data_IF_685534511050
#
_entry.id   IF_685534511050
#
_cell.length_a   1.000
_cell.length_b   1.000
_cell.length_c   1.000
_cell.angle_alpha   90.00
_cell.angle_beta   90.00
_cell.angle_gamma   90.00
#
_symmetry.space_group_name_H-M   'P 1'
#
loop_
_entity.id
_entity.type
_entity.pdbx_description
1 polymer ?
#
# COMPACT_ATOMS: atom_id res chain seq x y z
N UNK A 1 -20.89 -2.86 8.92
CA UNK A 1 -19.56 -2.77 9.25
C UNK A 1 -18.68 -1.88 7.75
N UNK A 2 -17.95 -0.70 8.15
CA UNK A 2 -17.17 0.29 7.25
C UNK A 2 -16.69 0.73 7.93
N UNK A 3 -14.97 0.44 7.20
CA UNK A 3 -13.82 1.48 7.86
C UNK A 3 -13.57 1.79 6.25
N UNK A 4 -14.37 2.87 6.27
CA UNK A 4 -13.62 3.84 4.47
C UNK A 4 -12.65 4.60 5.32
N UNK A 5 -11.42 4.82 4.32
CA UNK A 5 -9.68 5.05 5.09
C UNK A 5 -10.54 6.48 5.86
N UNK A 6 -9.73 6.66 6.95
CA UNK A 6 -9.71 8.32 7.42
C UNK A 6 -8.40 8.50 7.23
N UNK A 7 -7.66 7.83 6.22
CA UNK A 7 -6.19 8.55 5.44
C UNK A 7 -7.30 9.46 4.45
N UNK A 8 -7.48 10.50 4.78
CA UNK A 8 -7.64 11.85 3.60
C UNK A 8 -6.88 11.30 2.41
N UNK A 9 -7.21 11.04 1.27
CA UNK A 9 -6.29 10.59 0.01
C UNK A 9 -4.81 11.23 -0.21
N UNK A 10 -5.13 13.19 0.53
CA UNK A 10 -3.86 13.51 0.34
C UNK A 10 -2.79 13.35 1.31
N UNK A 11 -3.51 13.16 2.70
CA UNK A 11 -2.83 13.05 3.78
C UNK A 11 -1.97 11.78 3.53
N UNK A 12 -2.75 10.49 2.77
CA UNK A 12 -2.12 9.23 2.76
C UNK A 12 -1.22 9.07 1.65
N UNK A 13 -1.15 9.58 0.67
CA UNK A 13 -0.10 9.89 -0.46
C UNK A 13 0.87 10.50 0.46
N UNK A 14 1.09 11.28 1.29
CA UNK A 14 2.52 11.93 1.99
C UNK A 14 3.20 11.32 2.87
N UNK A 15 2.25 10.41 3.74
CA UNK A 15 2.52 9.02 4.68
C UNK A 15 3.41 8.43 4.11
N UNK A 16 2.87 7.90 2.61
CA UNK A 16 3.07 6.73 1.92
C UNK A 16 4.53 6.90 1.36
N UNK A 17 4.50 8.23 1.11
CA UNK A 17 5.78 8.47 0.22
C UNK A 17 7.09 8.39 1.47
N UNK A 18 6.43 9.18 2.88
CA UNK A 18 7.64 9.06 3.97
C UNK A 18 8.23 7.69 3.80
N UNK A 19 6.70 6.31 3.99
CA UNK A 19 7.37 5.14 4.19
C UNK A 19 8.13 4.45 3.13
N UNK A 20 8.26 4.90 1.83
CA UNK A 20 8.69 4.57 0.91
C UNK A 20 10.06 5.14 0.64
N UNK A 21 10.51 6.29 1.45
CA UNK A 21 11.67 6.74 1.74
C UNK A 21 12.21 5.94 2.42
N UNK A 22 11.79 6.06 4.00
CA UNK A 22 12.05 5.32 5.03
C UNK A 22 12.88 3.78 4.68
N UNK A 23 11.77 3.05 3.99
CA UNK A 23 11.97 1.54 3.39
C UNK A 23 12.86 1.38 2.49
N UNK A 24 13.47 2.58 1.53
CA UNK A 24 14.82 2.23 0.86
C UNK A 24 15.92 2.93 1.30
N UNK A 25 16.11 3.87 2.28
CA UNK A 25 17.15 4.34 3.18
C UNK A 25 17.45 3.59 4.40
N UNK A 26 16.50 2.97 4.96
CA UNK A 26 17.00 1.51 5.87
C UNK A 26 16.81 0.11 5.34
N UNK A 27 16.97 0.08 4.10
CA UNK A 27 16.31 -1.15 3.20
C UNK A 27 15.88 -2.14 4.17
N UNK A 28 14.49 -1.82 4.66
CA UNK A 28 13.52 -2.71 5.42
C UNK A 28 12.49 -3.65 4.45
N UNK A 29 11.32 -4.21 4.82
CA UNK A 29 10.47 -4.57 4.39
C UNK A 29 9.24 -3.75 4.55
N UNK A 30 8.53 -3.35 3.88
CA UNK A 30 7.51 -2.29 3.94
C UNK A 30 6.19 -3.13 3.50
N UNK A 31 5.19 -3.45 4.25
CA UNK A 31 4.10 -4.06 4.16
C UNK A 31 3.13 -3.22 3.29
N UNK A 32 1.93 -2.42 2.77
CA UNK A 32 0.59 -2.12 2.59
C UNK A 32 0.10 -2.70 2.28
N UNK A 33 -1.51 -2.16 3.24
CA UNK A 33 -2.59 -2.51 2.50
C UNK A 33 -3.35 -1.52 2.40
N UNK A 34 -3.73 -1.08 0.92
CA UNK A 34 -4.57 -0.10 0.60
C UNK A 34 -5.50 -0.22 -0.59
N UNK A 35 -6.46 0.42 -1.13
CA UNK A 35 -7.80 0.64 -1.46
C UNK A 35 -7.03 1.29 -2.69
N UNK A 36 -6.15 1.95 -2.69
CA UNK A 36 -5.59 3.01 -3.90
C UNK A 36 -5.03 2.12 -4.62
N UNK A 37 -5.16 2.18 -6.40
CA UNK A 37 -4.59 1.35 -7.05
C UNK A 37 -3.37 2.25 -7.50
N UNK A 38 -3.22 3.47 -7.55
CA UNK A 38 -1.96 4.50 -7.88
C UNK A 38 -1.00 4.30 -6.77
N UNK A 39 -1.21 4.01 -5.72
CA UNK A 39 -0.06 3.54 -4.42
C UNK A 39 0.45 2.51 -4.60
N UNK A 40 -0.84 1.39 -5.08
CA UNK A 40 -0.06 0.03 -4.99
C UNK A 40 0.74 -0.34 -6.39
N UNK A 41 0.46 0.58 -7.25
CA UNK A 41 1.46 0.52 -8.47
C UNK A 41 2.92 0.78 -8.08
N UNK A 42 2.66 1.12 -6.83
CA UNK A 42 4.41 1.85 -6.12
C UNK A 42 4.96 0.90 -5.45
N UNK A 43 4.08 -0.15 -5.38
CA UNK A 43 5.01 -1.48 -4.71
C UNK A 43 5.93 -2.14 -5.41
N UNK A 44 6.80 -3.22 -5.20
CA UNK A 44 7.59 -3.93 -5.97
C UNK A 44 6.71 -5.31 -6.31
N UNK A 45 5.80 -5.84 -5.73
CA UNK A 45 5.05 -6.84 -5.68
C UNK A 45 3.13 -6.57 -5.30
N UNK A 46 2.37 -6.89 -5.97
CA UNK A 46 1.29 -6.80 -5.62
C UNK A 46 0.31 -7.92 -5.80
N UNK A 47 -0.24 -8.05 -4.52
CA UNK A 47 -0.93 -8.80 -4.16
C UNK A 47 -2.19 -8.84 -3.88
N UNK A 48 -3.78 -9.42 -4.96
CA UNK A 48 -5.05 -8.66 -4.51
C UNK A 48 -5.23 -9.70 -3.83
N UNK A 49 -6.18 -9.45 -2.40
CA UNK A 49 -7.16 -10.16 -1.65
C UNK A 49 -8.55 -10.64 -2.09
N UNK A 50 -8.63 -11.56 -3.40
CA UNK A 50 -10.05 -12.29 -3.73
C UNK A 50 -10.47 -13.94 -2.89
N UNK A 51 -11.89 -13.63 -2.39
CA UNK A 51 -12.53 -14.79 -2.22
C UNK A 51 -11.96 -15.14 -0.84
N UNK A 52 -10.82 -14.25 0.29
CA UNK A 52 -9.92 -15.05 1.34
C UNK A 52 -8.40 -15.51 0.59
N UNK A 53 -7.92 -15.40 -0.31
CA UNK A 53 -6.92 -15.91 -1.18
C UNK A 53 -6.23 -15.13 -1.39
N UNK A 54 -4.89 -14.71 -1.57
CA UNK A 54 -4.18 -14.19 -2.33
C UNK A 54 -3.62 -13.88 -3.38
N UNK A 55 -3.94 -13.72 -4.36
CA UNK A 55 -3.21 -13.72 -5.72
C UNK A 55 -2.13 -13.02 -6.40
N UNK A 56 -1.26 -13.15 -6.78
CA UNK A 56 -0.31 -12.28 -7.58
C UNK A 56 -0.79 -11.68 -8.49
N UNK A 57 -0.52 -10.35 -8.71
CA UNK A 57 -0.76 -9.49 -9.70
C UNK A 57 0.60 -9.31 -10.86
N UNK A 58 0.25 -9.82 -12.19
CA UNK A 58 1.48 -9.71 -13.36
C UNK A 58 1.14 -8.27 -13.90
#
# INVERSE_FOLDING_TARGET
MSLPGNLDRQTGVKIADLLFSLNRDFATTLVLVTHDETLAARCQRRLRLVDGKLREES
#
